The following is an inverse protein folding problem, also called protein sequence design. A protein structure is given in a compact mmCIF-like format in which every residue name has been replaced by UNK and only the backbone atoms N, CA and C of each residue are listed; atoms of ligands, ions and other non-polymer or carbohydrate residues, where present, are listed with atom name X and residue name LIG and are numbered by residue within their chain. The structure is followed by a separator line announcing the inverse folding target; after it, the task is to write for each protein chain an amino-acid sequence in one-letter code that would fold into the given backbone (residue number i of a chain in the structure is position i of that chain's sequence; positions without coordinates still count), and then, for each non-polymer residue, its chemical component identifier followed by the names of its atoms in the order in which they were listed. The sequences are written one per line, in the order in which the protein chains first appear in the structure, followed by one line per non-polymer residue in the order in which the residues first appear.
data_IF_841417489198
#
_entry.id   IF_841417489198
#
_cell.length_a   1.000
_cell.length_b   1.000
_cell.length_c   1.000
_cell.angle_alpha   90.00
_cell.angle_beta   90.00
_cell.angle_gamma   90.00
#
_symmetry.space_group_name_H-M   'P 1'
#
loop_
_entity.id
_entity.type
_entity.pdbx_description
1 polymer ?
#
# COMPACT_ATOMS: atom_id res chain seq x y z
N UNK A 1 12.12 -2.34 9.41
CA UNK A 1 10.86 -2.11 8.38
C UNK A 1 9.60 -1.05 8.31
N UNK A 2 8.69 -0.89 7.86
CA UNK A 2 7.24 -0.39 7.88
C UNK A 2 6.57 -1.40 8.67
N UNK A 3 5.64 -1.48 9.40
CA UNK A 3 4.61 -2.70 9.56
C UNK A 3 3.58 -2.83 8.48
N UNK A 4 3.26 -3.86 7.87
CA UNK A 4 2.91 -4.45 7.10
C UNK A 4 0.81 -3.43 6.87
N UNK A 5 0.59 -3.49 8.16
CA UNK A 5 -0.95 -2.94 8.65
C UNK A 5 -0.86 -2.38 8.35
N UNK A 6 0.31 -0.98 8.40
CA UNK A 6 0.03 0.44 8.86
C UNK A 6 0.18 0.78 7.18
N UNK A 7 0.95 0.18 6.61
CA UNK A 7 0.98 0.27 4.89
C UNK A 7 -0.73 0.30 4.36
N UNK A 8 -0.78 -0.73 4.77
CA UNK A 8 -2.40 -1.57 4.26
C UNK A 8 -3.37 -0.39 4.69
N UNK A 9 -3.11 0.16 6.28
CA UNK A 9 -4.04 1.61 6.19
C UNK A 9 -3.83 2.66 5.37
N UNK A 10 -2.13 2.51 5.23
CA UNK A 10 -2.11 4.07 4.11
C UNK A 10 -2.77 3.66 3.14
N UNK A 11 -2.91 2.78 2.35
CA UNK A 11 -2.99 2.70 1.01
C UNK A 11 -4.50 2.77 0.97
N UNK A 12 -5.54 2.39 2.22
CA UNK A 12 -6.87 2.89 1.88
C UNK A 12 -7.41 3.50 2.60
N UNK A 13 -6.57 4.52 3.63
CA UNK A 13 -7.28 5.66 4.16
C UNK A 13 -6.46 7.19 4.13
N UNK A 14 -5.09 6.70 2.84
CA UNK A 14 -4.40 7.54 2.57
C UNK A 14 -3.09 8.49 4.04
N UNK A 15 -2.73 9.41 3.92
CA UNK A 15 -2.29 10.52 4.86
C UNK A 15 -2.84 11.53 4.76
N UNK A 16 -3.60 11.91 5.79
CA UNK A 16 -4.44 13.70 5.98
C UNK A 16 -2.90 14.80 6.14
N UNK A 17 -3.39 15.41 4.57
CA UNK A 17 -2.18 16.77 5.22
C UNK A 17 -0.70 16.45 4.61
N UNK A 18 -1.20 15.53 3.31
CA UNK A 18 -0.12 14.96 2.64
C UNK A 18 -1.00 14.53 1.08
N UNK A 19 -0.03 14.66 -0.31
CA UNK A 19 -0.69 14.23 -1.30
C UNK A 19 -0.65 12.57 -1.67
N UNK A 20 -0.63 11.91 -0.25
CA UNK A 20 -1.26 10.20 -0.37
C UNK A 20 -2.55 10.51 -0.03
N UNK A 21 -3.42 9.98 -0.95
CA UNK A 21 -5.07 10.16 -1.26
C UNK A 21 -5.53 8.57 -0.54
N UNK A 22 -6.53 8.47 -0.10
CA UNK A 22 -7.37 7.36 -0.07
C UNK A 22 -7.70 6.69 -0.94
N UNK A 23 -7.30 5.09 -1.31
CA UNK A 23 -7.69 4.48 -2.54
C UNK A 23 -8.77 3.30 -1.97
N UNK A 24 -9.63 3.25 -1.12
CA UNK A 24 -10.31 2.95 -0.42
C UNK A 24 -11.81 2.60 -1.34
N UNK A 25 -11.95 3.78 -2.18
CA UNK A 25 -13.08 3.51 -2.78
C UNK A 25 -12.35 2.82 -4.33
N UNK A 26 -11.41 1.66 -4.43
CA UNK A 26 -11.16 1.74 -5.30
C UNK A 26 -10.65 0.17 -5.50
N UNK A 27 -10.11 0.07 -4.06
CA UNK A 27 -9.03 -1.58 -3.66
C UNK A 27 -10.02 -1.76 -2.45
N UNK A 28 -10.04 -3.27 -1.93
CA UNK A 28 -10.74 -3.77 -0.60
C UNK A 28 -9.63 -4.10 0.40
N UNK A 29 -9.25 -4.39 1.08
CA UNK A 29 -8.67 -4.78 2.14
C UNK A 29 -7.07 -6.54 1.35
N UNK A 30 -8.13 -6.96 0.81
CA UNK A 30 -7.09 -7.93 0.30
C UNK A 30 -6.15 -7.60 -0.57
N UNK A 31 -6.68 -6.63 -1.32
CA UNK A 31 -5.51 -6.26 -2.72
C UNK A 31 -4.33 -5.15 -2.28
N UNK A 32 -4.84 -4.29 -1.24
CA UNK A 32 -4.11 -3.49 -0.34
C UNK A 32 -2.63 -4.45 0.42
N UNK A 33 -3.44 -5.81 1.01
CA UNK A 33 -2.58 -6.46 1.45
C UNK A 33 -1.70 -7.30 0.14
N UNK A 34 -2.15 -7.98 -0.34
CA UNK A 34 -0.99 -7.91 -1.76
C UNK A 34 -0.42 -7.08 -2.10
N UNK A 35 -0.68 -6.06 -2.33
CA UNK A 35 0.30 -4.53 -3.10
C UNK A 35 1.31 -4.25 -1.85
N UNK A 36 0.84 -4.74 -0.54
CA UNK A 36 1.95 -4.28 0.35
C UNK A 36 3.00 -5.69 0.14
N UNK A 37 2.82 -7.02 -0.08
CA UNK A 37 3.67 -8.10 -0.04
C UNK A 37 4.36 -7.74 -1.25
N UNK A 38 3.68 -7.45 -2.45
CA UNK A 38 4.65 -7.47 -3.69
C UNK A 38 5.48 -6.05 -3.60
N UNK A 39 5.31 -5.05 -2.96
CA UNK A 39 5.97 -3.58 -3.28
C UNK A 39 7.34 -4.33 -1.97
N UNK A 40 7.01 -5.13 -1.30
CA UNK A 40 8.09 -5.71 -0.11
C UNK A 40 9.04 -6.18 -0.62
N UNK A 41 8.83 -7.49 -1.56
CA UNK A 41 9.61 -8.36 -2.61
C UNK A 41 10.36 -7.65 -3.53
N UNK A 42 10.16 -5.98 -3.54
CA UNK A 42 10.94 -5.42 -4.53
C UNK A 42 10.61 -5.71 -5.87
N UNK A 43 10.88 -5.32 -7.02
CA UNK A 43 10.46 -5.25 -7.99
C UNK A 43 11.58 -5.93 -9.01
N UNK A 44 11.92 -6.66 -9.66
CA UNK A 44 12.86 -7.84 -10.38
C UNK A 44 13.07 -6.37 -11.38
N UNK A 45 15.01 -6.68 -11.19
CA UNK A 45 15.84 -5.77 -12.24
C UNK A 45 15.13 -5.89 -13.49
N UNK A 46 14.70 -4.21 -14.03
CA UNK A 46 14.87 -4.04 -15.65
C UNK A 46 16.57 -4.72 -16.37
N UNK A 47 16.78 -5.83 -16.65
CA UNK A 47 17.98 -6.44 -17.45
C UNK A 47 17.28 -6.00 -18.73
#
# INVERSE_FOLDING_TARGET
DKPAESLVATILHGRPGTPMPPWGAFLNENEARWIVDKLQKGFPDER
#
